data_IF_789305532627
#
_entry.id   IF_789305532627
#
_cell.length_a   1.000
_cell.length_b   1.000
_cell.length_c   1.000
_cell.angle_alpha   90.00
_cell.angle_beta   90.00
_cell.angle_gamma   90.00
#
_symmetry.space_group_name_H-M   'P 1'
#
loop_
_entity.id
_entity.type
_entity.pdbx_description
1 polymer ?
#
# COMPACT_ATOMS: atom_id res chain seq x y z
N UNK A 1 -52.47 -2.16 -18.45
CA UNK A 1 -52.17 -2.18 -17.31
C UNK A 1 -50.98 -1.46 -16.82
N UNK A 2 -51.21 -0.90 -16.21
CA UNK A 2 -49.42 -0.22 -15.57
C UNK A 2 -48.73 -1.10 -15.02
N UNK A 3 -47.80 -1.58 -15.35
CA UNK A 3 -46.83 -2.10 -14.90
C UNK A 3 -46.05 -1.51 -13.55
N UNK A 4 -46.30 -2.33 -12.49
CA UNK A 4 -46.18 -1.51 -10.87
C UNK A 4 -44.96 -2.13 -10.82
N UNK A 5 -43.61 -1.19 -10.18
CA UNK A 5 -42.30 -1.67 -9.79
C UNK A 5 -42.54 -2.05 -8.21
N UNK A 6 -42.49 -3.48 -8.40
CA UNK A 6 -42.50 -3.89 -6.43
C UNK A 6 -40.74 -4.62 -6.20
N UNK A 7 -40.18 -3.61 -5.50
CA UNK A 7 -38.74 -3.38 -4.81
C UNK A 7 -38.68 -4.78 -4.18
N UNK A 8 -39.50 -5.51 -4.03
CA UNK A 8 -39.30 -6.79 -3.31
C UNK A 8 -39.13 -8.21 -4.11
N UNK A 9 -39.67 -7.76 -5.35
CA UNK A 9 -39.34 -8.97 -6.66
C UNK A 9 -38.29 -8.10 -7.67
N UNK A 10 -37.75 -9.31 -8.22
CA UNK A 10 -37.19 -9.58 -9.32
C UNK A 10 -35.85 -9.05 -8.90
N UNK A 11 -35.00 -9.27 -7.73
CA UNK A 11 -33.81 -9.08 -6.55
C UNK A 11 -32.68 -9.47 -7.69
N UNK A 12 -31.69 -8.82 -8.22
CA UNK A 12 -30.69 -9.18 -9.05
C UNK A 12 -29.73 -10.33 -7.80
N UNK A 13 -29.57 -11.50 -8.18
CA UNK A 13 -28.24 -12.47 -8.04
C UNK A 13 -27.33 -12.49 -8.53
N UNK A 14 -27.44 -12.12 -9.53
CA UNK A 14 -25.88 -11.96 -10.33
C UNK A 14 -24.88 -10.71 -10.50
N UNK A 15 -24.93 -10.51 -9.00
CA UNK A 15 -23.64 -9.64 -8.28
C UNK A 15 -23.12 -8.29 -8.85
N UNK A 16 -24.12 -7.94 -9.96
CA UNK A 16 -23.68 -6.78 -10.86
C UNK A 16 -24.07 -5.61 -10.23
N UNK A 17 -22.95 -4.80 -9.75
CA UNK A 17 -22.53 -3.71 -8.77
C UNK A 17 -22.97 -2.36 -9.87
N UNK A 18 -23.66 -1.30 -9.31
CA UNK A 18 -23.85 0.08 -9.18
C UNK A 18 -23.40 1.06 -8.73
N UNK A 19 -22.00 1.66 -9.08
CA UNK A 19 -21.15 2.73 -8.52
C UNK A 19 -21.48 3.80 -9.10
N UNK A 20 -22.03 5.19 -8.26
CA UNK A 20 -21.92 6.22 -8.47
C UNK A 20 -21.44 7.01 -7.23
N UNK A 21 -20.40 8.63 -8.20
CA UNK A 21 -20.25 9.28 -7.55
C UNK A 21 -20.63 10.84 -8.18
N UNK A 22 -21.43 11.80 -7.85
CA UNK A 22 -21.35 12.93 -8.28
C UNK A 22 -20.30 14.26 -7.51
N UNK A 23 -19.33 14.53 -8.08
CA UNK A 23 -18.47 16.32 -7.75
C UNK A 23 -18.93 16.94 -7.81
N UNK A 24 -18.79 17.76 -6.59
CA UNK A 24 -19.06 19.23 -6.64
C UNK A 24 -19.18 19.49 -7.92
N UNK A 25 -20.07 20.66 -8.03
CA UNK A 25 -19.97 21.67 -9.50
C UNK A 25 -20.33 22.53 -9.02
N UNK A 26 -19.52 23.87 -9.79
CA UNK A 26 -20.03 25.02 -9.98
C UNK A 26 -21.01 25.39 -11.24
N UNK A 27 -22.07 26.20 -11.07
CA UNK A 27 -23.03 26.79 -11.85
C UNK A 27 -22.65 28.40 -12.39
N UNK A 28 -22.90 29.03 -13.68
CA UNK A 28 -23.09 29.69 -13.47
C UNK A 28 -24.73 30.12 -14.36
N UNK A 29 -25.23 31.06 -14.59
CA UNK A 29 -26.81 31.34 -15.21
C UNK A 29 -26.86 30.94 -16.71
N UNK A 30 -25.81 30.55 -17.40
CA UNK A 30 -26.15 30.18 -18.57
C UNK A 30 -26.04 28.64 -18.56
N UNK A 31 -25.72 28.40 -17.39
CA UNK A 31 -25.44 26.52 -17.33
C UNK A 31 -27.07 26.00 -17.21
N UNK A 32 -28.16 26.92 -16.53
CA UNK A 32 -29.27 26.36 -16.41
C UNK A 32 -30.55 26.94 -17.17
N UNK A 33 -31.83 25.93 -17.85
CA UNK A 33 -32.70 26.70 -18.61
C UNK A 33 -33.85 26.28 -17.68
N UNK A 34 -34.49 26.87 -17.80
CA UNK A 34 -35.74 26.62 -17.07
C UNK A 34 -37.33 26.21 -18.78
N UNK A 35 -37.48 25.65 -18.40
CA UNK A 35 -38.53 25.14 -19.72
C UNK A 35 -39.62 25.93 -19.04
N UNK A 36 -40.47 26.82 -19.82
CA UNK A 36 -41.64 27.54 -19.08
C UNK A 36 -42.90 26.65 -20.06
N UNK A 37 -42.39 26.26 -21.34
CA UNK A 37 -43.94 25.54 -21.81
C UNK A 37 -44.12 23.88 -21.45
N UNK A 38 -45.36 23.73 -21.26
CA UNK A 38 -45.71 22.46 -20.88
C UNK A 38 -45.08 21.06 -21.85
N UNK A 39 -44.61 20.31 -20.82
CA UNK A 39 -44.12 20.28 -19.41
C UNK A 39 -42.80 21.56 -19.03
N UNK A 40 -42.70 21.99 -17.87
CA UNK A 40 -42.06 22.94 -17.32
C UNK A 40 -41.19 21.90 -16.22
N UNK A 41 -39.75 21.98 -16.58
CA UNK A 41 -38.94 21.21 -16.17
C UNK A 41 -37.85 22.47 -16.07
N UNK A 42 -36.62 22.34 -14.80
CA UNK A 42 -35.27 22.75 -14.69
C UNK A 42 -34.49 21.98 -15.29
N UNK A 43 -33.44 22.70 -16.36
CA UNK A 43 -32.08 21.55 -17.20
C UNK A 43 -31.21 22.47 -16.56
N UNK A 44 -30.03 21.66 -16.37
CA UNK A 44 -28.68 22.22 -16.16
C UNK A 44 -27.84 21.31 -17.16
N UNK A 45 -27.11 22.29 -17.68
CA UNK A 45 -26.20 21.68 -18.33
C UNK A 45 -25.05 21.88 -17.63
N UNK A 46 -24.35 20.64 -17.43
CA UNK A 46 -23.17 20.53 -16.32
C UNK A 46 -22.20 19.37 -17.03
N UNK A 47 -20.74 19.95 -17.08
CA UNK A 47 -19.92 18.58 -17.38
C UNK A 47 -19.29 18.26 -15.96
N UNK A 48 -19.59 17.30 -15.50
CA UNK A 48 -19.06 16.16 -14.72
C UNK A 48 -17.65 16.19 -15.24
N UNK A 49 -16.78 15.89 -14.23
CA UNK A 49 -15.12 16.14 -14.95
C UNK A 49 -15.28 15.31 -16.23
N UNK A 50 -14.67 16.02 -17.22
CA UNK A 50 -14.55 14.97 -18.77
C UNK A 50 -13.50 14.10 -18.64
N UNK A 51 -13.41 13.08 -18.60
CA UNK A 51 -12.30 11.71 -18.31
C UNK A 51 -12.22 11.00 -16.79
N UNK A 52 -13.30 11.12 -15.78
CA UNK A 52 -13.51 10.65 -14.89
C UNK A 52 -15.32 10.09 -14.62
N UNK A 53 -15.62 9.02 -14.79
CA UNK A 53 -16.70 8.44 -14.98
C UNK A 53 -17.42 8.92 -13.78
N UNK A 54 -18.84 9.23 -13.04
CA UNK A 54 -19.37 9.77 -12.15
C UNK A 54 -20.28 8.45 -12.35
N UNK A 55 -20.06 7.23 -12.91
CA UNK A 55 -21.19 6.08 -12.74
C UNK A 55 -20.92 4.98 -13.74
N UNK A 56 -20.62 3.90 -12.88
CA UNK A 56 -20.22 2.55 -13.14
C UNK A 56 -21.10 1.62 -13.59
N UNK A 57 -21.59 1.03 -14.70
CA UNK A 57 -22.60 -0.66 -14.24
C UNK A 57 -22.57 -0.79 -15.94
N UNK A 58 -22.42 -2.49 -15.60
CA UNK A 58 -22.52 -3.34 -14.34
C UNK A 58 -20.84 -3.28 -14.04
N UNK A 59 -20.64 -3.25 -12.81
CA UNK A 59 -19.59 -3.20 -11.98
C UNK A 59 -18.82 -1.70 -12.64
N UNK A 60 -17.44 -1.88 -13.29
CA UNK A 60 -16.62 -1.49 -13.46
C UNK A 60 -16.28 -1.56 -15.35
N UNK A 61 -17.24 -2.69 -15.97
CA UNK A 61 -17.11 -2.36 -16.91
C UNK A 61 -17.84 -1.86 -18.21
N UNK A 62 -18.95 -0.60 -17.71
CA UNK A 62 -19.50 0.22 -18.60
C UNK A 62 -19.32 1.68 -17.99
N UNK A 63 -18.75 2.42 -18.41
CA UNK A 63 -18.08 3.75 -17.50
C UNK A 63 -19.16 4.81 -18.34
N UNK A 64 -19.41 6.09 -17.47
CA UNK A 64 -20.70 7.05 -18.35
C UNK A 64 -19.92 8.11 -17.59
N UNK A 65 -20.66 9.51 -17.85
CA UNK A 65 -20.44 10.67 -17.41
C UNK A 65 -21.78 11.29 -17.66
N UNK A 66 -21.96 11.90 -16.21
CA UNK A 66 -23.19 13.20 -16.06
C UNK A 66 -22.58 14.06 -17.39
N UNK A 67 -24.45 14.32 -18.21
CA UNK A 67 -23.94 15.58 -19.36
C UNK A 67 -25.20 16.61 -18.63
N UNK A 68 -26.23 16.09 -17.91
CA UNK A 68 -27.52 17.05 -17.41
C UNK A 68 -28.10 16.48 -16.43
N UNK A 69 -28.24 17.51 -15.93
CA UNK A 69 -29.20 17.49 -14.53
C UNK A 69 -30.73 18.18 -14.78
N UNK A 70 -31.70 17.42 -14.36
CA UNK A 70 -33.07 17.59 -14.34
C UNK A 70 -33.70 17.77 -13.31
N UNK A 71 -34.58 18.59 -13.06
CA UNK A 71 -35.29 18.51 -11.91
C UNK A 71 -37.43 18.86 -12.39
N UNK A 72 -37.82 17.57 -12.27
CA UNK A 72 -39.41 17.17 -13.48
C UNK A 72 -40.55 17.01 -11.96
N UNK A 73 -41.15 17.05 -12.82
CA UNK A 73 -42.63 16.68 -11.65
C UNK A 73 -42.24 15.00 -12.04
N UNK A 74 -43.01 14.08 -10.66
CA UNK A 74 -43.02 13.09 -10.71
C UNK A 74 -42.98 11.77 -11.95
N UNK A 75 -42.60 10.88 -12.15
CA UNK A 75 -42.00 10.30 -13.38
C UNK A 75 -42.63 8.65 -12.91
N UNK A 76 -41.40 8.12 -12.32
CA UNK A 76 -42.18 6.66 -11.10
C UNK A 76 -42.98 6.98 -10.31
N UNK A 77 -44.30 7.28 -10.77
CA UNK A 77 -45.62 7.12 -9.76
C UNK A 77 -45.74 5.52 -9.30
N UNK A 78 -45.37 4.69 -9.80
CA UNK A 78 -45.43 3.36 -9.74
C UNK A 78 -44.93 2.71 -8.95
N UNK A 79 -44.49 2.43 -8.27
CA UNK A 79 -43.72 2.12 -7.21
C UNK A 79 -44.31 1.51 -5.87
N UNK A 80 -45.07 0.33 -6.03
CA UNK A 80 -45.69 -0.47 -4.91
C UNK A 80 -45.82 0.34 -3.74
N UNK A 81 -44.16 0.14 -2.90
CA UNK A 81 -43.61 0.28 -1.67
C UNK A 81 -43.24 1.39 -1.46
N UNK A 82 -43.38 2.85 -2.33
CA UNK A 82 -43.61 4.18 -2.14
C UNK A 82 -44.95 4.76 -1.92
N UNK A 83 -45.14 5.59 -0.68
CA UNK A 83 -46.29 6.53 -0.75
C UNK A 83 -46.46 7.50 -1.32
N UNK A 84 -47.04 8.02 -2.55
CA UNK A 84 -47.18 8.77 -3.38
C UNK A 84 -47.25 10.20 -2.83
N UNK A 85 -47.95 10.50 -1.61
CA UNK A 85 -48.49 11.39 -1.85
C UNK A 85 -47.61 12.71 -1.00
N UNK A 86 -46.49 12.29 -0.73
CA UNK A 86 -45.28 13.25 -0.41
C UNK A 86 -44.53 13.00 -1.17
N UNK A 87 -43.95 12.46 -2.55
CA UNK A 87 -42.94 12.29 -3.36
C UNK A 87 -43.79 13.48 -4.24
N UNK A 88 -43.10 14.87 -4.61
CA UNK A 88 -43.33 16.21 -5.21
C UNK A 88 -42.48 16.02 -6.69
N UNK A 89 -41.76 15.22 -7.32
CA UNK A 89 -40.53 15.51 -8.02
C UNK A 89 -39.40 14.95 -7.95
N UNK A 90 -38.60 14.29 -9.61
CA UNK A 90 -37.45 13.61 -9.50
C UNK A 90 -36.67 14.66 -9.69
N UNK A 91 -35.32 14.35 -9.15
CA UNK A 91 -33.61 14.69 -10.29
C UNK A 91 -33.37 13.63 -10.57
N UNK A 92 -33.03 13.80 -11.80
CA UNK A 92 -32.68 13.02 -13.12
C UNK A 92 -31.37 13.58 -13.55
N UNK A 93 -30.54 12.47 -13.90
CA UNK A 93 -29.20 12.89 -14.39
C UNK A 93 -28.75 11.59 -15.43
N UNK A 94 -28.87 12.33 -16.68
CA UNK A 94 -28.23 12.33 -18.13
C UNK A 94 -27.21 11.67 -18.10
N UNK A 95 -26.36 10.27 -18.36
CA UNK A 95 -25.49 10.46 -18.46
C UNK A 95 -25.06 10.23 -19.82
N UNK A 96 -23.96 10.06 -20.24
CA UNK A 96 -23.30 10.00 -21.83
C UNK A 96 -22.42 8.99 -21.40
N UNK A 97 -22.19 7.83 -22.80
CA UNK A 97 -21.48 6.64 -21.97
C UNK A 97 -19.69 7.11 -22.30
N UNK A 98 -18.58 6.57 -21.05
CA UNK A 98 -17.37 6.79 -22.39
C UNK A 98 -17.23 5.47 -22.79
N UNK A 99 -17.26 4.43 -21.61
CA UNK A 99 -16.74 2.88 -22.59
C UNK A 99 -18.17 2.42 -22.98
N UNK A 100 -19.32 2.72 -22.42
CA UNK A 100 -20.62 1.52 -22.71
C UNK A 100 -21.03 2.11 -23.76
N UNK A 101 -22.40 1.56 -24.19
CA UNK A 101 -23.36 2.04 -25.18
C UNK A 101 -24.74 3.15 -24.48
N UNK A 102 -25.50 3.25 -25.56
CA UNK A 102 -26.45 4.24 -25.16
C UNK A 102 -26.41 5.01 -23.93
N UNK A 103 -27.70 5.62 -23.29
CA UNK A 103 -27.56 6.95 -22.11
C UNK A 103 -28.13 5.73 -21.04
N UNK A 104 -27.42 6.25 -19.70
CA UNK A 104 -28.14 5.83 -18.34
C UNK A 104 -28.89 7.28 -17.95
N UNK A 105 -29.82 7.16 -16.96
CA UNK A 105 -30.85 7.46 -16.50
C UNK A 105 -30.60 7.30 -14.63
N UNK A 106 -30.18 8.50 -13.98
CA UNK A 106 -30.22 7.70 -12.22
C UNK A 106 -31.01 8.64 -12.04
N UNK A 107 -32.27 8.41 -11.40
CA UNK A 107 -33.77 9.23 -10.98
C UNK A 107 -33.39 8.85 -9.60
N UNK A 108 -33.63 10.25 -8.71
CA UNK A 108 -33.95 10.36 -7.44
C UNK A 108 -34.51 10.71 -6.88
N UNK A 109 -35.76 10.06 -6.46
CA UNK A 109 -37.50 10.57 -5.74
C UNK A 109 -37.02 11.98 -4.84
N UNK A 110 -38.03 13.06 -4.56
CA UNK A 110 -37.50 13.97 -3.88
C UNK A 110 -39.11 13.98 -3.39
N UNK A 111 -39.01 13.87 -1.65
CA UNK A 111 -40.00 13.97 -0.82
C UNK A 111 -39.71 15.33 -0.24
N UNK A 112 -41.27 15.72 0.18
CA UNK A 112 -41.28 16.84 0.67
C UNK A 112 -42.44 16.77 1.89
N UNK A 113 -42.70 16.87 3.34
CA UNK A 113 -43.63 17.15 3.63
C UNK A 113 -44.33 18.12 3.93
N UNK A 114 -45.68 19.03 3.42
CA UNK A 114 -45.61 20.59 3.81
C UNK A 114 -46.48 20.99 5.09
N UNK A 115 -46.53 19.73 5.59
CA UNK A 115 -47.05 19.83 6.95
C UNK A 115 -45.79 20.18 8.44
N UNK A 116 -44.60 19.47 7.73
CA UNK A 116 -43.61 19.67 8.57
C UNK A 116 -42.44 20.48 8.03
N UNK A 117 -42.48 21.51 8.92
CA UNK A 117 -41.10 22.29 8.32
C UNK A 117 -40.19 21.81 8.74
N UNK A 118 -39.19 21.75 8.01
CA UNK A 118 -38.08 20.83 7.66
C UNK A 118 -36.77 22.35 7.16
N UNK A 119 -36.45 22.50 8.29
CA UNK A 119 -35.77 24.36 8.74
C UNK A 119 -34.30 23.95 7.79
N UNK A 120 -33.73 22.21 7.93
CA UNK A 120 -32.74 21.99 7.89
C UNK A 120 -32.49 22.02 6.11
N UNK A 121 -31.07 23.06 5.24
CA UNK A 121 -31.14 22.87 3.82
C UNK A 121 -30.16 21.63 3.30
N UNK A 122 -30.35 21.22 2.57
CA UNK A 122 -29.34 20.38 1.76
C UNK A 122 -29.05 20.90 0.75
N UNK A 123 -28.25 20.31 -0.41
CA UNK A 123 -27.34 20.99 -1.44
C UNK A 123 -28.17 21.19 -2.81
N UNK A 124 -29.66 20.10 -2.32
CA UNK A 124 -30.41 20.14 -3.91
C UNK A 124 -31.19 21.48 -3.46
N UNK A 125 -31.75 21.71 -2.04
CA UNK A 125 -32.56 22.65 -1.97
C UNK A 125 -31.26 24.31 -1.83
N UNK A 126 -30.33 24.32 -1.56
CA UNK A 126 -29.66 25.21 -1.88
C UNK A 126 -29.81 25.83 -3.34
N UNK A 127 -29.15 24.94 -4.10
CA UNK A 127 -29.21 24.51 -5.94
C UNK A 127 -30.55 25.24 -5.94
N UNK A 128 -31.95 24.63 -5.82
CA UNK A 128 -32.79 25.25 -6.38
C UNK A 128 -33.19 26.67 -5.54
N UNK A 129 -33.01 27.12 -4.79
CA UNK A 129 -32.89 28.86 -3.70
C UNK A 129 -31.91 29.27 -4.79
N UNK A 130 -30.78 28.99 -5.34
CA UNK A 130 -29.65 30.34 -5.79
C UNK A 130 -30.20 30.12 -7.28
N UNK A 131 -30.69 29.54 -7.81
CA UNK A 131 -31.43 29.19 -9.33
C UNK A 131 -32.58 30.14 -9.28
N UNK A 132 -33.79 29.74 -8.04
CA UNK A 132 -34.93 30.97 -8.04
C UNK A 132 -34.82 32.54 -8.15
N UNK A 133 -32.91 32.62 -7.42
CA UNK A 133 -32.66 33.85 -7.43
C UNK A 133 -31.87 34.25 -8.52
N UNK A 134 -31.55 33.22 -9.09
CA UNK A 134 -30.25 34.03 -10.33
C UNK A 134 -29.37 34.05 -10.18
N UNK A 135 -28.77 33.43 -9.24
CA UNK A 135 -27.44 33.64 -8.83
C UNK A 135 -26.52 33.51 -9.59
N UNK A 136 -24.74 33.60 -9.05
CA UNK A 136 -24.04 33.23 -10.14
C UNK A 136 -22.77 32.67 -9.22
N UNK A 137 -21.98 31.84 -9.96
CA UNK A 137 -21.27 30.70 -9.21
C UNK A 137 -21.91 30.11 -7.77
N UNK A 138 -22.70 29.00 -8.71
CA UNK A 138 -23.87 28.01 -7.64
C UNK A 138 -22.79 26.95 -7.20
N UNK A 139 -22.26 26.86 -6.04
CA UNK A 139 -21.88 25.85 -6.14
C UNK A 139 -22.35 24.40 -5.44
N UNK A 140 -22.33 23.20 -5.82
CA UNK A 140 -23.63 22.21 -5.62
C UNK A 140 -22.85 20.92 -5.52
N UNK A 141 -23.15 20.21 -4.23
CA UNK A 141 -22.45 18.90 -3.61
C UNK A 141 -23.47 17.56 -4.26
N UNK A 142 -23.84 17.13 -4.89
CA UNK A 142 -24.96 15.77 -5.24
C UNK A 142 -24.97 14.78 -3.90
N UNK A 143 -23.67 14.57 -3.78
CA UNK A 143 -23.46 12.72 -2.82
C UNK A 143 -23.78 13.42 -1.57
N UNK A 144 -23.93 14.86 -0.77
CA UNK A 144 -24.16 15.08 -0.07
C UNK A 144 -25.25 14.79 0.61
N UNK A 145 -26.36 15.11 0.15
CA UNK A 145 -27.62 15.21 -0.61
C UNK A 145 -28.48 13.99 -0.71
N UNK A 146 -27.80 13.07 -1.44
CA UNK A 146 -27.86 11.73 -1.38
C UNK A 146 -28.17 10.87 -0.33
N UNK A 147 -28.97 10.00 0.24
CA UNK A 147 -29.41 9.23 1.39
C UNK A 147 -28.79 7.95 0.88
N UNK A 148 -27.72 7.23 1.66
CA UNK A 148 -27.87 5.79 1.07
C UNK A 148 -28.84 4.74 0.61
N UNK A 149 -28.62 4.08 -0.36
CA UNK A 149 -29.99 3.28 -0.95
C UNK A 149 -29.95 2.18 -0.66
N UNK A 150 -30.74 1.58 -0.55
CA UNK A 150 -31.34 0.09 0.47
C UNK A 150 -31.61 -0.34 -1.07
N UNK A 151 -32.14 -0.06 -2.12
CA UNK A 151 -32.78 -0.52 -3.58
C UNK A 151 -32.20 0.53 -4.74
N UNK A 152 -32.25 -0.30 -5.47
CA UNK A 152 -32.35 0.37 -6.67
C UNK A 152 -33.04 -0.28 -7.83
N UNK A 153 -34.17 0.11 -8.36
CA UNK A 153 -34.29 -0.33 -9.49
C UNK A 153 -34.29 -0.13 -10.71
N UNK A 154 -33.58 -0.93 -11.94
CA UNK A 154 -32.98 -1.07 -13.01
C UNK A 154 -33.56 -1.90 -13.92
N UNK A 155 -34.26 -0.65 -15.27
CA UNK A 155 -34.99 -1.47 -16.22
C UNK A 155 -34.17 -0.46 -17.57
N UNK A 156 -34.48 -1.05 -19.04
CA UNK A 156 -34.43 -1.01 -20.08
C UNK A 156 -35.16 -0.08 -20.98
N UNK A 157 -34.91 1.24 -20.97
CA UNK A 157 -36.54 1.96 -21.95
C UNK A 157 -36.21 1.68 -23.47
N UNK A 158 -34.83 1.16 -24.27
CA UNK A 158 -34.24 0.57 -25.14
C UNK A 158 -33.34 -0.65 -25.06
N UNK A 159 -32.59 -1.15 -26.18
CA UNK A 159 -31.68 -1.80 -26.64
C UNK A 159 -30.74 -1.22 -25.68
N UNK A 160 -30.42 -0.17 -25.42
CA UNK A 160 -28.89 0.57 -24.80
C UNK A 160 -29.09 1.63 -23.76
N UNK A 161 -30.14 1.94 -23.98
CA UNK A 161 -30.58 3.17 -22.69
C UNK A 161 -31.18 2.53 -21.15
N UNK A 162 -30.68 2.61 -20.13
CA UNK A 162 -31.01 2.48 -18.52
C UNK A 162 -32.06 3.41 -18.08
N UNK A 163 -32.28 3.11 -17.23
CA UNK A 163 -33.11 3.73 -16.11
C UNK A 163 -32.10 3.31 -14.56
N UNK A 164 -32.09 3.91 -13.67
CA UNK A 164 -31.92 3.71 -12.62
C UNK A 164 -32.77 4.47 -11.46
N UNK A 165 -33.91 3.76 -10.94
CA UNK A 165 -34.43 4.44 -9.69
C UNK A 165 -33.95 4.86 -8.35
N UNK A 166 -33.57 5.04 -7.80
CA UNK A 166 -33.07 5.00 -6.21
C UNK A 166 -34.02 5.39 -5.53
N UNK A 167 -34.29 4.39 -4.70
CA UNK A 167 -35.63 4.16 -4.07
C UNK A 167 -35.66 5.08 -2.45
N UNK A 168 -35.07 5.61 -1.75
CA UNK A 168 -34.48 6.38 -0.70
C UNK A 168 -34.33 7.89 -0.88
N UNK A 169 -35.35 8.35 -0.76
CA UNK A 169 -35.68 9.92 -1.10
C UNK A 169 -34.89 10.98 -0.70
N UNK A 170 -34.36 11.79 -1.23
CA UNK A 170 -33.95 13.16 -1.29
C UNK A 170 -34.81 13.78 -0.42
N UNK A 171 -34.80 14.29 0.85
CA UNK A 171 -36.16 15.03 1.65
C UNK A 171 -35.19 16.92 1.60
N UNK A 172 -36.56 17.79 0.51
CA UNK A 172 -36.00 19.04 0.69
C UNK A 172 -37.15 19.81 1.44
N UNK A 173 -36.64 20.90 1.49
CA UNK A 173 -37.55 21.98 2.21
C UNK A 173 -38.66 22.66 2.02
N UNK A 174 -39.28 23.32 2.54
CA UNK A 174 -40.78 23.88 2.63
C UNK A 174 -40.34 25.10 0.77
N UNK A 175 -39.20 25.62 0.44
CA UNK A 175 -39.14 26.79 -0.25
C UNK A 175 -39.20 26.05 -1.79
N UNK A 176 -37.70 24.97 -1.47
CA UNK A 176 -37.79 24.16 -2.85
C UNK A 176 -39.46 23.02 -2.97
N UNK A 177 -39.99 23.20 -2.18
CA UNK A 177 -41.29 22.25 -2.17
C UNK A 177 -42.47 23.21 -3.20
N UNK A 178 -42.49 24.30 -2.41
CA UNK A 178 -43.42 25.61 -2.71
C UNK A 178 -42.88 25.64 -4.68
N UNK A 179 -40.93 25.50 -5.00
CA UNK A 179 -40.54 25.67 -6.06
C UNK A 179 -40.72 24.53 -6.90
N UNK A 180 -40.65 23.61 -6.68
CA UNK A 180 -41.14 22.21 -7.36
C UNK A 180 -42.25 22.48 -8.04
N UNK A 181 -43.59 22.02 -6.94
CA UNK A 181 -45.05 22.36 -7.17
C UNK A 181 -45.38 23.39 -8.10
N UNK A 182 -45.23 24.87 -7.71
CA UNK A 182 -45.97 25.60 -8.87
C UNK A 182 -44.92 26.18 -9.74
N UNK A 183 -43.34 25.71 -9.96
CA UNK A 183 -42.90 25.79 -11.57
C UNK A 183 -42.32 24.24 -12.08
N UNK A 184 -42.34 23.58 -11.81
CA UNK A 184 -42.42 22.11 -12.27
C UNK A 184 -43.43 21.53 -12.61
N UNK A 185 -44.15 21.34 -13.36
CA UNK A 185 -45.41 21.14 -13.96
C UNK A 185 -45.64 19.84 -14.64
N UNK A 186 -46.08 19.01 -14.59
CA UNK A 186 -45.82 17.74 -16.17
C UNK A 186 -44.60 16.93 -16.47
N UNK A 187 -44.83 16.16 -17.07
CA UNK A 187 -43.54 15.13 -18.03
C UNK A 187 -43.98 15.11 -18.95
N UNK A 188 -42.95 15.04 -19.54
CA UNK A 188 -42.55 14.93 -21.17
C UNK A 188 -43.26 13.11 -21.50
N UNK A 189 -44.14 13.09 -22.43
CA UNK A 189 -44.68 11.98 -22.78
C UNK A 189 -43.15 11.19 -22.97
N UNK A 190 -42.26 11.42 -23.48
CA UNK A 190 -40.73 10.99 -24.03
C UNK A 190 -39.90 10.27 -22.69
N UNK A 191 -40.06 11.00 -21.46
CA UNK A 191 -39.39 10.84 -20.64
C UNK A 191 -39.01 8.95 -20.28
N UNK A 192 -39.98 8.39 -20.08
CA UNK A 192 -39.62 7.14 -19.57
C UNK A 192 -41.29 6.73 -20.24
N UNK A 193 -41.76 6.70 -21.18
CA UNK A 193 -43.21 6.59 -21.67
C UNK A 193 -43.89 5.22 -21.09
N UNK A 194 -44.11 4.96 -20.25
CA UNK A 194 -44.69 4.33 -18.87
C UNK A 194 -44.40 2.59 -18.93
N UNK A 195 -42.83 2.78 -18.83
CA UNK A 195 -42.09 1.31 -18.53
C UNK A 195 -42.47 1.23 -17.25
N UNK A 196 -41.94 -0.13 -16.65
CA UNK A 196 -42.00 -1.12 -17.80
C UNK A 196 -43.18 -2.10 -18.27
N UNK A 197 -43.61 -1.85 -19.70
CA UNK A 197 -44.52 -2.68 -20.50
C UNK A 197 -44.62 -4.46 -20.02
N UNK A 198 -43.69 -4.76 -19.66
CA UNK A 198 -43.73 -6.27 -19.60
C UNK A 198 -42.99 -7.15 -17.75
N UNK A 199 -42.59 -6.15 -17.42
CA UNK A 199 -42.03 -6.33 -15.95
C UNK A 199 -40.55 -6.68 -16.16
N UNK A 200 -39.94 -6.20 -16.90
CA UNK A 200 -38.41 -6.37 -17.23
C UNK A 200 -37.57 -5.50 -16.82
N UNK A 201 -37.89 -5.40 -14.97
CA UNK A 201 -36.79 -4.73 -14.46
C UNK A 201 -35.92 -5.66 -13.37
N UNK A 202 -34.92 -4.85 -12.78
CA UNK A 202 -34.35 -5.96 -11.57
C UNK A 202 -34.29 -4.89 -11.00
N UNK A 203 -34.35 -5.51 -9.23
CA UNK A 203 -34.02 -4.64 -8.43
C UNK A 203 -32.38 -4.89 -7.73
N UNK A 204 -31.60 -4.09 -7.92
CA UNK A 204 -30.39 -4.12 -7.21
C UNK A 204 -30.23 -3.79 -5.70
N UNK A 205 -29.81 -5.08 -4.84
CA UNK A 205 -30.11 -4.43 -3.22
C UNK A 205 -29.01 -4.04 -3.26
N UNK A 206 -29.14 -3.46 -1.76
CA UNK A 206 -28.23 -2.09 -1.13
C UNK A 206 -26.65 -2.91 -1.12
N UNK A 207 -26.11 -3.97 -1.40
CA UNK A 207 -24.86 -4.16 -1.48
C UNK A 207 -24.56 -4.34 -2.73
N UNK A 208 -25.23 -4.00 -3.67
CA UNK A 208 -24.72 -4.20 -4.97
C UNK A 208 -24.75 -2.51 -5.52
N UNK A 209 -25.17 -1.30 -4.45
CA UNK A 209 -25.66 0.19 -4.85
C UNK A 209 -24.03 1.03 -3.80
N UNK A 210 -22.99 1.34 -4.55
CA UNK A 210 -22.01 2.31 -4.11
C UNK A 210 -21.50 3.24 -3.94
N UNK A 211 -22.15 4.50 -2.90
CA UNK A 211 -21.52 6.02 -3.69
C UNK A 211 -20.11 6.03 -3.44
N UNK A 212 -19.44 6.04 -4.10
CA UNK A 212 -18.09 6.44 -3.86
C UNK A 212 -17.70 8.01 -3.14
N UNK A 213 -17.76 7.73 -1.52
CA UNK A 213 -17.24 9.21 -1.08
C UNK A 213 -17.26 8.72 0.42
N UNK A 214 -18.81 8.17 0.83
CA UNK A 214 -19.83 7.74 2.28
C UNK A 214 -18.69 6.29 2.52
N UNK A 215 -17.67 6.85 3.59
CA UNK A 215 -16.96 5.28 4.33
C UNK A 215 -17.16 4.14 3.67
N UNK A 216 -16.70 3.93 2.54
CA UNK A 216 -16.11 2.93 2.09
C UNK A 216 -14.30 2.96 1.77
N UNK A 217 -13.21 2.23 3.07
CA UNK A 217 -12.22 1.61 2.64
C UNK A 217 -12.38 1.12 1.15
N UNK A 218 -11.11 1.73 0.27
CA UNK A 218 -10.76 1.06 -0.65
C UNK A 218 -10.32 -0.73 -0.67
N UNK A 219 -11.35 -1.32 -0.53
CA UNK A 219 -11.14 -2.66 -0.42
C UNK A 219 -10.87 -3.35 -1.99
N UNK A 220 -9.37 -2.58 -2.11
CA UNK A 220 -8.65 -3.15 -3.60
C UNK A 220 -8.78 -4.45 -4.03
N UNK A 221 -10.16 -4.87 -4.41
CA UNK A 221 -10.24 -6.72 -4.68
C UNK A 221 -9.27 -6.70 -6.95
N UNK A 222 -8.06 -6.06 -5.91
CA UNK A 222 -6.85 -6.85 -7.07
C UNK A 222 -7.46 -8.50 -6.63
N UNK A 223 -6.85 -9.39 -7.99
CA UNK A 223 -7.11 -10.23 -7.09
C UNK A 223 -5.28 -10.52 -6.81
N UNK A 224 -5.14 -11.25 -5.78
CA UNK A 224 -3.52 -10.92 -5.15
C UNK A 224 -2.87 -12.38 -6.06
N UNK A 225 -2.49 -11.36 -6.96
CA UNK A 225 -1.49 -11.96 -7.54
C UNK A 225 -0.91 -11.40 -8.67
N UNK A 226 -1.47 -10.34 -9.24
CA UNK A 226 -0.43 -9.64 -10.64
C UNK A 226 -0.03 -8.54 -10.25
N UNK A 227 1.01 -8.58 -10.70
CA UNK A 227 2.40 -7.26 -10.60
C UNK A 227 1.26 -5.52 -11.12
N UNK A 228 1.57 -4.65 -10.14
CA UNK A 228 1.25 -3.31 -11.36
C UNK A 228 1.73 -2.92 -12.23
N UNK A 229 2.65 -3.41 -12.86
CA UNK A 229 3.14 -3.43 -14.10
C UNK A 229 2.43 -3.63 -15.22
N UNK A 230 1.37 -5.09 -15.03
CA UNK A 230 0.33 -5.49 -16.00
C UNK A 230 -0.55 -4.57 -15.82
N UNK A 231 -1.07 -4.00 -14.91
CA UNK A 231 -2.06 -3.08 -15.22
C UNK A 231 -1.73 -1.58 -16.27
N UNK A 232 -0.42 -0.96 -16.10
CA UNK A 232 0.09 -0.37 -17.09
C UNK A 232 -0.36 -0.83 -18.51
N UNK A 233 -0.22 -2.06 -19.12
CA UNK A 233 -0.04 -2.29 -20.15
C UNK A 233 -1.55 -2.50 -21.54
N UNK A 234 -2.47 -1.86 -20.25
CA UNK A 234 -4.08 -1.34 -20.91
C UNK A 234 -4.56 -0.24 -21.21
N UNK A 235 -3.42 0.78 -22.01
CA UNK A 235 -3.97 1.60 -22.92
C UNK A 235 -4.52 2.65 -22.03
N UNK A 236 -3.88 3.49 -21.05
CA UNK A 236 -4.54 4.63 -20.49
C UNK A 236 -3.74 5.26 -21.39
N UNK A 237 -4.67 6.63 -21.72
CA UNK A 237 -4.05 7.91 -22.49
C UNK A 237 -2.83 8.10 -21.94
N UNK A 238 -2.08 8.49 -22.99
CA UNK A 238 -0.94 9.09 -22.43
C UNK A 238 -0.90 10.81 -21.97
N UNK A 239 -1.75 11.03 -21.59
CA UNK A 239 -2.15 12.39 -20.85
C UNK A 239 -3.17 12.67 -19.79
N UNK A 240 -3.42 10.98 -19.65
CA UNK A 240 -4.26 11.24 -18.42
C UNK A 240 -3.86 11.58 -17.45
N UNK A 241 -4.46 12.28 -16.37
CA UNK A 241 -4.20 12.56 -14.59
C UNK A 241 -3.38 11.79 -14.05
N UNK A 242 -4.16 9.86 -14.29
CA UNK A 242 -3.65 9.16 -13.65
C UNK A 242 -2.32 8.66 -13.99
N UNK A 243 -1.93 8.96 -15.06
CA UNK A 243 -0.54 8.53 -15.47
C UNK A 243 0.48 9.78 -15.21
N UNK A 244 0.04 10.78 -14.97
CA UNK A 244 0.66 11.92 -14.11
C UNK A 244 0.88 11.67 -12.90
N UNK A 245 -0.32 11.86 -11.82
CA UNK A 245 0.11 11.41 -10.45
C UNK A 245 0.17 10.24 -9.96
N UNK A 246 0.24 8.91 -11.23
CA UNK A 246 0.82 7.65 -11.31
C UNK A 246 2.54 7.77 -10.76
N UNK A 247 2.68 8.26 -12.29
CA UNK A 247 4.39 9.16 -12.37
C UNK A 247 4.72 9.42 -11.21
N UNK A 248 4.19 10.67 -10.37
CA UNK A 248 4.55 11.50 -9.55
C UNK A 248 4.46 10.80 -7.94
N UNK A 249 3.63 9.76 -7.38
CA UNK A 249 3.56 8.66 -6.71
C UNK A 249 5.17 7.64 -6.79
N UNK A 250 5.32 7.19 -7.90
CA UNK A 250 6.42 6.27 -8.55
C UNK A 250 7.45 7.43 -8.14
N UNK A 251 7.89 8.02 -9.09
CA UNK A 251 8.52 9.51 -8.41
C UNK A 251 8.82 9.49 -6.98
N UNK A 252 7.64 9.78 -6.39
CA UNK A 252 7.62 9.99 -4.41
C UNK A 252 8.31 8.86 -4.59
N UNK A 253 7.86 7.71 -4.53
CA UNK A 253 8.49 5.99 -3.85
C UNK A 253 9.70 5.69 -4.09
N UNK A 254 10.08 6.64 -5.27
CA UNK A 254 11.69 6.26 -6.24
C UNK A 254 12.72 7.48 -5.09
N UNK A 255 11.66 8.60 -4.93
CA UNK A 255 12.36 9.64 -3.91
C UNK A 255 12.67 8.99 -2.40
N UNK A 256 11.77 8.54 -1.91
CA UNK A 256 11.33 7.86 -0.67
C UNK A 256 12.60 6.85 -0.63
N UNK A 257 12.86 5.91 -1.62
CA UNK A 257 13.97 4.93 -1.45
C UNK A 257 15.09 5.46 -1.75
N UNK A 258 15.22 6.35 -2.34
CA UNK A 258 17.10 7.32 -2.32
C UNK A 258 17.16 7.64 -1.07
N UNK A 259 16.22 8.50 -0.48
CA UNK A 259 16.21 8.84 0.75
C UNK A 259 16.87 8.23 1.43
N UNK A 260 15.67 7.25 1.97
CA UNK A 260 15.99 6.09 2.98
C UNK A 260 17.68 4.95 2.36
N UNK A 261 18.09 4.79 1.10
CA UNK A 261 19.47 4.72 0.75
C UNK A 261 20.32 5.42 1.53
N UNK A 262 20.32 7.15 1.56
CA UNK A 262 21.18 7.83 1.56
C UNK A 262 21.30 7.85 3.29
N UNK A 263 20.28 7.43 4.06
CA UNK A 263 20.15 7.38 5.55
C UNK A 263 21.10 6.20 6.21
N UNK A 264 20.49 4.97 5.71
CA UNK A 264 21.22 3.76 5.22
C UNK A 264 22.72 3.98 4.90
N UNK A 265 23.05 4.39 3.85
CA UNK A 265 24.75 4.71 3.82
C UNK A 265 25.07 5.43 5.38
N UNK A 266 24.70 6.14 5.60
CA UNK A 266 24.94 7.40 6.94
C UNK A 266 25.50 6.54 7.70
N UNK A 267 24.12 5.62 8.15
CA UNK A 267 24.12 4.60 9.21
C UNK A 267 25.03 3.96 9.25
N UNK A 268 25.24 3.04 7.99
CA UNK A 268 26.69 2.07 7.88
C UNK A 268 28.06 3.01 8.34
N UNK A 269 28.16 4.30 7.83
CA UNK A 269 29.23 4.61 7.49
C UNK A 269 29.42 4.91 9.47
N UNK A 270 28.93 5.08 10.14
CA UNK A 270 29.15 5.79 11.32
C UNK A 270 29.00 4.04 12.32
N UNK A 271 28.09 3.29 12.31
CA UNK A 271 27.93 2.40 13.26
C UNK A 271 28.53 0.84 12.50
N UNK A 272 28.75 0.70 11.43
CA UNK A 272 29.52 -0.65 11.20
C UNK A 272 31.09 -0.60 11.63
N UNK A 273 31.48 0.20 11.23
CA UNK A 273 33.23 0.91 11.87
C UNK A 273 33.30 0.61 13.44
N UNK A 274 32.67 1.07 14.22
CA UNK A 274 32.29 1.20 15.74
C UNK A 274 31.94 -0.34 16.49
N UNK A 275 31.31 -0.66 15.89
CA UNK A 275 30.58 -2.47 15.91
C UNK A 275 32.11 -3.46 15.27
N UNK A 276 32.16 -3.53 14.01
CA UNK A 276 33.65 -3.99 13.71
C UNK A 276 34.84 -3.43 14.81
N UNK A 277 35.26 -2.59 15.13
CA UNK A 277 36.45 -2.60 15.93
C UNK A 277 35.84 -3.16 17.29
N UNK A 278 34.58 -2.59 17.85
CA UNK A 278 34.66 -3.45 19.20
C UNK A 278 34.45 -4.78 19.45
N UNK A 279 33.86 -5.13 18.26
CA UNK A 279 33.34 -6.83 18.37
C UNK A 279 34.33 -7.74 17.78
N UNK A 280 35.20 -7.55 16.83
CA UNK A 280 36.31 -8.18 16.12
C UNK A 280 37.73 -7.80 16.23
N UNK A 281 38.12 -6.38 16.04
CA UNK A 281 39.49 -5.93 16.85
C UNK A 281 39.90 -5.93 18.08
N UNK A 282 39.03 -5.27 18.61
CA UNK A 282 39.23 -5.08 20.17
C UNK A 282 39.30 -6.48 21.00
N UNK A 283 38.22 -7.34 20.36
CA UNK A 283 38.32 -8.78 21.22
C UNK A 283 39.46 -9.61 20.57
N UNK A 284 39.73 -9.68 19.18
CA UNK A 284 41.18 -10.62 18.67
C UNK A 284 42.53 -9.88 19.59
N UNK A 285 42.78 -8.79 20.16
CA UNK A 285 43.68 -7.91 20.46
C UNK A 285 43.38 -8.68 22.34
N UNK A 286 42.39 -8.37 22.54
CA UNK A 286 42.07 -8.47 24.45
C UNK A 286 42.43 -10.58 24.73
N UNK A 287 42.01 -11.57 23.20
CA UNK A 287 41.65 -13.20 23.51
C UNK A 287 42.89 -13.76 22.96
N UNK A 288 43.73 -12.57 22.09
CA UNK A 288 45.09 -13.66 21.87
C UNK A 288 46.29 -12.75 22.43
N UNK A 289 46.76 -13.74 22.62
CA UNK A 289 48.06 -13.28 23.05
C UNK A 289 49.58 -13.54 21.96
N UNK A 290 49.96 -12.84 21.02
CA UNK A 290 50.95 -12.92 19.92
C UNK A 290 51.33 -11.85 20.14
N UNK A 291 52.49 -11.53 18.75
CA UNK A 291 53.08 -10.45 17.70
C UNK A 291 52.16 -9.94 16.98
N UNK A 292 52.34 -8.97 16.48
CA UNK A 292 51.59 -8.03 15.62
C UNK A 292 51.21 -9.09 13.83
N UNK A 293 52.21 -9.63 13.15
CA UNK A 293 51.75 -10.71 12.79
C UNK A 293 50.77 -11.42 12.55
N UNK A 294 50.91 -11.98 14.28
CA UNK A 294 50.06 -13.38 14.85
C UNK A 294 48.29 -12.52 14.61
N UNK A 295 48.46 -11.81 15.34
CA UNK A 295 47.35 -10.72 15.17
C UNK A 295 46.84 -10.45 13.94
N UNK A 296 47.10 -10.03 13.10
CA UNK A 296 47.22 -9.42 11.57
C UNK A 296 46.62 -10.43 11.10
N UNK A 297 47.64 -11.77 11.01
CA UNK A 297 46.88 -13.10 10.02
C UNK A 297 45.28 -13.72 10.69
N UNK A 298 45.51 -13.26 11.88
CA UNK A 298 44.06 -13.56 12.71
C UNK A 298 42.60 -12.68 12.25
N UNK A 299 43.10 -11.51 12.21
CA UNK A 299 42.25 -10.48 12.13
C UNK A 299 41.79 -10.66 10.46
N UNK A 300 42.81 -11.00 9.57
CA UNK A 300 42.56 -10.86 8.09
C UNK A 300 42.06 -13.06 7.87
N UNK A 301 42.03 -14.05 8.90
CA UNK A 301 41.64 -15.14 8.67
C UNK A 301 39.74 -14.82 9.04
N UNK A 302 39.83 -14.26 10.67
CA UNK A 302 37.86 -13.47 10.93
C UNK A 302 37.84 -12.97 9.19
N UNK A 303 38.26 -12.31 8.58
CA UNK A 303 37.62 -11.56 7.49
C UNK A 303 37.17 -12.16 5.97
N UNK A 304 37.58 -13.21 5.58
CA UNK A 304 37.83 -14.45 4.90
C UNK A 304 36.68 -15.07 5.46
N UNK A 305 36.33 -15.66 7.01
CA UNK A 305 35.93 -16.11 7.38
C UNK A 305 34.24 -15.66 7.18
N UNK A 306 33.80 -14.59 7.49
CA UNK A 306 32.92 -13.16 7.40
C UNK A 306 32.33 -13.34 5.94
N UNK A 307 33.54 -12.68 5.05
CA UNK A 307 33.11 -12.91 3.58
C UNK A 307 32.81 -14.43 3.21
N UNK A 308 32.78 -15.55 3.86
CA UNK A 308 32.79 -16.73 2.77
C UNK A 308 31.42 -16.76 3.72
N UNK A 309 31.40 -16.62 4.82
CA UNK A 309 29.76 -17.22 5.41
C UNK A 309 28.18 -16.00 4.49
N UNK A 310 28.85 -14.80 4.01
CA UNK A 310 28.31 -13.90 3.34
C UNK A 310 27.64 -14.38 2.51
N UNK A 311 28.89 -14.48 1.26
CA UNK A 311 28.78 -15.75 -0.06
C UNK A 311 28.16 -16.32 0.32
N UNK A 312 27.58 -17.50 1.10
CA UNK A 312 27.08 -18.97 1.43
C UNK A 312 25.52 -17.79 1.59
N UNK A 313 25.62 -17.41 2.27
CA UNK A 313 24.35 -16.67 2.78
C UNK A 313 23.42 -15.86 1.47
N UNK A 314 24.19 -15.23 0.72
CA UNK A 314 24.01 -14.71 -0.53
C UNK A 314 23.12 -15.87 -1.45
N UNK A 315 23.72 -16.38 -1.41
CA UNK A 315 23.75 -17.66 -2.75
C UNK A 315 22.51 -18.85 -2.03
N UNK A 316 22.74 -18.83 -0.71
CA UNK A 316 21.09 -19.79 0.12
C UNK A 316 20.20 -18.78 -0.05
N UNK A 317 20.28 -17.52 0.18
CA UNK A 317 18.68 -16.64 0.03
C UNK A 317 18.40 -16.13 -1.70
N UNK A 318 18.78 -16.51 -2.70
CA UNK A 318 19.07 -16.08 -4.18
C UNK A 318 18.36 -17.73 -4.42
N UNK A 319 18.91 -18.56 -4.25
CA UNK A 319 18.41 -19.98 -3.95
C UNK A 319 16.80 -20.26 -3.95
N UNK A 320 16.73 -19.68 -2.68
CA UNK A 320 15.19 -19.86 -1.93
C UNK A 320 14.55 -18.85 -2.86
N UNK A 321 14.91 -17.74 -3.43
CA UNK A 321 14.08 -16.71 -3.88
C UNK A 321 13.45 -16.81 -5.09
N UNK A 322 14.39 -17.53 -5.99
CA UNK A 322 14.20 -18.06 -7.22
C UNK A 322 13.21 -19.34 -7.51
N UNK A 323 13.07 -20.34 -5.89
CA UNK A 323 12.53 -21.14 -6.18
C UNK A 323 11.02 -21.09 -4.84
N UNK A 324 10.90 -19.98 -4.18
CA UNK A 324 9.72 -20.02 -3.82
C UNK A 324 9.02 -18.49 -3.42
N UNK A 325 9.96 -17.57 -3.23
CA UNK A 325 9.22 -16.07 -2.88
C UNK A 325 10.21 -15.28 -3.19
N UNK A 326 10.08 -14.52 -4.88
CA UNK A 326 10.94 -14.00 -5.36
C UNK A 326 11.65 -12.25 -4.14
N UNK A 327 11.02 -12.11 -3.30
CA UNK A 327 11.29 -11.39 -2.15
C UNK A 327 12.50 -11.75 -1.81
N UNK A 328 13.36 -12.72 -1.29
CA UNK A 328 14.17 -13.01 -1.12
C UNK A 328 15.16 -13.04 -2.05
N UNK A 329 14.84 -12.93 -3.26
CA UNK A 329 16.00 -12.75 -4.52
C UNK A 329 16.13 -10.99 -4.04
N UNK A 330 15.38 -9.62 -3.91
CA UNK A 330 15.58 -8.54 -3.49
C UNK A 330 16.28 -8.68 -2.40
N UNK A 331 15.79 -9.29 -1.30
CA UNK A 331 16.68 -9.17 0.01
C UNK A 331 18.28 -9.38 -0.27
N UNK A 332 18.72 -10.52 -1.14
CA UNK A 332 19.93 -11.31 -1.17
C UNK A 332 20.90 -9.83 -2.04
N UNK A 333 20.05 -9.33 -3.04
CA UNK A 333 20.72 -8.65 -3.77
C UNK A 333 20.78 -7.44 -2.76
N UNK A 334 20.05 -6.67 -1.88
CA UNK A 334 20.30 -5.78 -0.63
C UNK A 334 21.46 -6.36 -0.07
N UNK A 335 21.26 -7.24 0.39
CA UNK A 335 22.06 -7.69 1.79
C UNK A 335 23.31 -7.93 1.04
N UNK A 336 23.61 -8.04 -0.26
CA UNK A 336 25.09 -8.03 -1.22
C UNK A 336 25.93 -7.04 -1.11
N UNK A 337 24.46 -5.93 -1.67
CA UNK A 337 25.27 -4.02 -1.96
C UNK A 337 25.97 -3.99 -0.67
N UNK A 338 24.24 -3.90 0.99
CA UNK A 338 25.13 -3.71 2.15
C UNK A 338 25.97 -4.11 2.77
N UNK A 339 26.11 -5.57 2.29
CA UNK A 339 27.99 -5.94 2.76
C UNK A 339 29.30 -5.66 1.94
N UNK A 340 28.89 -5.49 0.34
CA UNK A 340 30.25 -5.10 -0.04
C UNK A 340 30.40 -3.16 0.27
N UNK A 341 29.82 -2.86 0.30
CA UNK A 341 29.81 -1.46 1.20
C UNK A 341 30.39 -1.21 2.53
N UNK A 342 30.03 -2.22 3.25
CA UNK A 342 30.50 -2.52 4.49
C UNK A 342 31.75 -2.98 4.58
N UNK A 343 32.17 -3.87 3.76
CA UNK A 343 33.32 -3.95 3.59
C UNK A 343 34.24 -3.18 2.97
N UNK A 344 34.09 -2.48 2.49
CA UNK A 344 34.16 -1.06 1.61
C UNK A 344 35.00 -0.17 2.94
N UNK A 345 33.48 0.24 3.98
CA UNK A 345 33.91 0.91 4.99
C UNK A 345 34.79 0.85 5.80
N UNK A 346 34.82 -0.74 5.81
CA UNK A 346 35.97 -1.30 6.98
C UNK A 346 37.18 -1.05 6.55
N UNK A 347 37.50 -1.47 5.51
CA UNK A 347 38.49 -1.19 4.64
C UNK A 347 39.37 -0.11 4.66
N UNK A 348 38.11 1.18 4.07
CA UNK A 348 38.98 2.69 4.09
C UNK A 348 39.36 2.76 5.51
N UNK A 349 38.13 2.38 6.62
CA UNK A 349 38.46 3.12 7.63
C UNK A 349 39.84 2.18 8.65
N UNK A 350 40.27 1.06 7.99
CA UNK A 350 41.50 0.51 8.05
C UNK A 350 42.65 1.53 7.31
N UNK A 351 42.97 2.04 6.70
CA UNK A 351 43.64 2.63 5.89
C UNK A 351 44.16 4.02 5.89
N UNK A 352 43.09 4.71 7.05
CA UNK A 352 43.01 5.76 7.48
C UNK A 352 43.52 6.05 8.90
N UNK A 353 43.44 4.70 9.89
CA UNK A 353 44.10 4.42 10.81
C UNK A 353 43.05 4.88 11.96
N UNK A 354 42.05 4.69 11.81
CA UNK A 354 40.52 4.67 12.35
C UNK A 354 40.61 3.60 13.70
N UNK A 355 40.18 2.59 12.67
CA UNK A 355 40.46 1.82 14.08
C UNK A 355 42.79 1.92 14.45
N UNK A 356 43.21 2.41 15.59
CA UNK A 356 44.18 2.42 16.31
C UNK A 356 45.04 0.89 15.95
N UNK A 357 45.11 0.59 14.66
CA UNK A 357 45.50 -1.05 13.90
C UNK A 357 47.48 -0.89 14.24
N UNK A 358 47.66 -0.45 15.56
CA UNK A 358 49.11 -0.30 15.86
C UNK A 358 49.87 -1.88 14.97
N UNK A 359 49.31 -2.74 15.31
CA UNK A 359 50.03 -4.29 14.63
C UNK A 359 49.81 -4.38 12.94
N UNK A 360 48.70 -3.83 12.30
CA UNK A 360 48.75 -3.75 11.19
C UNK A 360 49.40 -2.62 10.31
N UNK A 361 49.73 -1.46 11.06
CA UNK A 361 50.41 -0.57 10.39
C UNK A 361 51.83 -0.92 10.42
N UNK A 362 52.37 -1.34 11.81
CA UNK A 362 53.68 -2.21 11.89
C UNK A 362 53.60 -3.62 10.87
N UNK A 363 52.90 -4.05 11.01
CA UNK A 363 52.96 -5.27 9.39
C UNK A 363 53.16 -4.87 8.25
N UNK A 364 51.97 -3.42 7.53
CA UNK A 364 52.18 -2.91 6.38
C UNK A 364 53.83 -2.00 6.29
N UNK A 365 54.40 -1.72 7.13
CA UNK A 365 55.58 -1.40 7.41
C UNK A 365 56.48 -2.58 7.20
N UNK A 366 56.62 -3.56 7.68
CA UNK A 366 57.33 -4.76 7.12
C UNK A 366 57.25 -5.38 6.11
N UNK A 367 56.08 -5.46 5.42
CA UNK A 367 55.64 -6.11 4.56
C UNK A 367 56.50 -5.35 3.15
N UNK A 368 56.31 -4.18 3.22
CA UNK A 368 56.45 -2.79 1.93
C UNK A 368 58.07 -3.00 2.27
N UNK A 369 59.00 -2.96 2.36
CA UNK A 369 60.28 -3.15 3.26
C UNK A 369 60.92 -4.49 1.88
N UNK A 370 61.62 -3.90 0.96
CA UNK A 370 61.92 -4.52 -0.47
C UNK A 370 63.06 -6.53 0.63
N UNK A 371 63.66 -5.72 1.33
CA UNK A 371 64.52 -7.27 2.33
C UNK A 371 63.31 -7.96 2.56
N UNK A 372 62.05 -8.13 2.70
CA UNK A 372 61.64 -8.81 3.70
C UNK A 372 60.53 -9.73 2.66
N UNK A 373 60.24 -9.02 1.43
CA UNK A 373 59.48 -9.59 0.48
C UNK A 373 59.13 -11.26 0.71
N UNK A 374 60.52 -12.11 0.32
CA UNK A 374 60.56 -13.53 0.69
C UNK A 374 60.60 -13.79 1.67
N UNK A 375 60.38 -13.43 2.90
CA UNK A 375 60.08 -13.52 4.54
C UNK A 375 59.19 -14.62 4.76
N UNK A 376 59.19 -15.82 5.19
CA UNK A 376 57.93 -16.63 5.99
C UNK A 376 56.77 -15.96 6.87
N UNK A 377 57.80 -14.52 7.25
CA UNK A 377 56.54 -13.68 8.21
C UNK A 377 55.36 -13.33 7.28
N UNK A 378 55.65 -12.79 6.20
CA UNK A 378 54.84 -12.23 5.06
C UNK A 378 53.49 -13.18 5.07
N UNK A 379 52.44 -12.77 5.31
CA UNK A 379 50.93 -13.50 5.08
C UNK A 379 51.25 -14.25 3.69
N UNK A 380 51.21 -15.28 3.59
CA UNK A 380 51.08 -15.89 2.62
C UNK A 380 49.48 -16.51 2.55
N UNK A 381 49.02 -16.85 1.62
CA UNK A 381 47.76 -17.38 1.41
C UNK A 381 47.23 -18.69 1.65
N UNK A 382 48.38 -19.65 2.09
CA UNK A 382 48.10 -20.77 3.16
C UNK A 382 47.92 -20.78 4.38
N UNK A 383 49.04 -19.90 4.70
CA UNK A 383 49.03 -19.18 6.17
C UNK A 383 47.74 -18.94 6.88
N UNK A 384 46.78 -18.05 5.75
CA UNK A 384 45.63 -17.26 6.31
C UNK A 384 44.38 -19.02 6.21
N UNK A 385 44.73 -19.92 5.22
CA UNK A 385 43.97 -20.97 5.59
C UNK A 385 44.11 -22.10 6.27
N UNK A 386 45.53 -22.15 6.76
CA UNK A 386 45.80 -22.84 8.52
C UNK A 386 45.06 -21.92 9.10
N UNK A 387 44.97 -20.92 9.71
CA UNK A 387 44.62 -20.04 10.57
C UNK A 387 43.25 -19.91 10.82
N UNK A 388 42.27 -19.82 9.10
CA UNK A 388 40.97 -20.41 9.11
C UNK A 388 40.68 -21.51 9.69
N UNK A 389 41.32 -22.69 9.31
CA UNK A 389 41.07 -24.00 9.53
C UNK A 389 40.92 -24.28 11.36
N UNK A 390 42.37 -23.30 11.75
CA UNK A 390 42.41 -23.88 13.32
C UNK A 390 41.32 -22.62 13.73
N UNK A 391 40.63 -21.58 13.53
CA UNK A 391 39.71 -20.93 14.15
C UNK A 391 38.46 -21.68 13.53
N UNK A 392 38.18 -22.14 12.99
CA UNK A 392 36.81 -23.33 12.87
C UNK A 392 37.00 -24.35 13.87
N UNK A 393 37.96 -25.09 13.74
CA UNK A 393 38.30 -25.90 14.58
C UNK A 393 37.75 -25.54 15.89
N UNK A 394 38.68 -23.89 16.72
CA UNK A 394 38.31 -23.88 18.15
C UNK A 394 36.64 -23.97 18.24
N UNK A 395 35.79 -23.13 17.19
CA UNK A 395 34.62 -22.39 17.43
C UNK A 395 34.26 -23.92 17.44
N UNK A 396 34.20 -25.08 16.72
CA UNK A 396 33.30 -26.51 16.69
C UNK A 396 34.09 -27.13 18.30
N UNK A 397 34.45 -27.00 18.88
CA UNK A 397 35.71 -27.59 20.09
C UNK A 397 34.97 -26.61 20.58
N UNK A 398 35.24 -25.55 20.89
CA UNK A 398 34.15 -24.69 22.41
C UNK A 398 32.67 -25.16 21.76
N UNK A 399 32.00 -25.34 21.04
CA UNK A 399 30.54 -25.65 20.63
C UNK A 399 30.18 -26.73 21.60
N UNK A 400 30.80 -27.79 21.00
CA UNK A 400 30.58 -29.30 20.81
C UNK A 400 31.23 -30.12 22.23
N UNK A 401 32.17 -29.26 23.16
CA UNK A 401 32.84 -30.85 23.44
C UNK A 401 33.77 -29.30 25.15
N UNK A 402 32.85 -27.97 24.81
CA UNK A 402 33.19 -26.93 25.90
C UNK A 402 34.51 -26.71 26.02
N UNK A 403 35.65 -27.24 25.77
CA UNK A 403 36.71 -27.21 25.72
C UNK A 403 37.64 -26.22 24.26
N UNK A 404 38.37 -25.69 24.80
CA UNK A 404 38.87 -24.36 24.08
C UNK A 404 39.64 -22.94 25.01
N UNK A 405 40.94 -22.29 24.60
CA UNK A 405 41.29 -21.10 25.09
C UNK A 405 40.66 -20.22 24.85
N UNK A 406 39.84 -19.88 23.54
CA UNK A 406 39.24 -19.28 23.29
C UNK A 406 38.22 -19.28 23.57
N UNK A 407 38.00 -17.66 24.10
CA UNK A 407 37.28 -17.33 25.27
C UNK A 407 35.61 -17.10 24.42
N UNK A 408 34.55 -17.44 25.44
CA UNK A 408 33.65 -17.73 25.43
C UNK A 408 32.87 -17.18 24.15
N UNK A 409 32.43 -15.82 24.19
CA UNK A 409 32.75 -14.66 22.98
C UNK A 409 32.61 -14.56 21.70
N UNK A 410 33.71 -14.61 21.88
CA UNK A 410 34.04 -15.05 19.85
C UNK A 410 33.76 -16.42 19.27
N UNK A 411 33.68 -17.01 20.53
CA UNK A 411 32.69 -18.25 19.80
C UNK A 411 31.69 -18.85 19.82
N UNK A 412 31.16 -18.39 20.97
CA UNK A 412 29.55 -18.05 20.75
C UNK A 412 28.59 -16.82 19.59
N UNK A 413 29.63 -15.88 19.08
CA UNK A 413 29.22 -15.03 17.99
C UNK A 413 29.40 -16.06 16.52
N UNK A 414 30.75 -17.16 16.02
CA UNK A 414 30.87 -17.69 15.14
C UNK A 414 29.66 -18.72 15.63
N UNK A 415 29.33 -19.61 16.88
CA UNK A 415 27.97 -20.60 16.67
C UNK A 415 27.28 -19.80 15.85
N UNK A 416 26.34 -18.77 17.22
CA UNK A 416 25.41 -17.89 16.24
C UNK A 416 25.45 -18.12 14.88
N UNK A 417 26.36 -17.54 13.91
CA UNK A 417 26.34 -17.07 12.88
C UNK A 417 26.17 -18.49 12.02
N UNK A 418 27.36 -19.94 12.88
CA UNK A 418 26.99 -20.83 11.89
C UNK A 418 25.85 -21.82 12.16
N UNK A 419 25.00 -21.36 13.18
CA UNK A 419 23.92 -22.16 13.62
C UNK A 419 23.04 -21.37 12.71
N UNK A 420 22.80 -19.90 12.76
CA UNK A 420 22.23 -19.75 11.55
C UNK A 420 22.03 -19.96 9.60
N UNK A 421 23.50 -19.96 9.15
CA UNK A 421 24.29 -20.80 8.13
C UNK A 421 23.75 -22.16 8.21
N UNK A 422 23.20 -22.67 8.96
CA UNK A 422 23.20 -24.24 9.33
C UNK A 422 21.00 -24.16 9.32
N UNK A 423 20.54 -23.87 10.37
CA UNK A 423 19.03 -23.89 10.61
C UNK A 423 18.60 -23.06 9.38
N UNK A 424 19.33 -21.76 8.94
CA UNK A 424 18.04 -21.34 8.13
C UNK A 424 17.99 -22.36 6.41
N UNK A 425 19.11 -22.56 6.50
CA UNK A 425 19.07 -23.70 4.88
C UNK A 425 17.67 -24.57 4.92
N UNK A 426 17.96 -25.26 6.01
CA UNK A 426 17.33 -26.75 6.74
C UNK A 426 15.36 -26.15 6.64
N UNK A 427 15.68 -24.46 7.42
CA UNK A 427 13.87 -23.95 7.64
C UNK A 427 13.16 -23.91 6.37
N UNK A 428 14.24 -23.31 5.30
CA UNK A 428 14.11 -22.87 3.83
C UNK A 428 13.45 -23.50 3.20
N UNK A 429 14.11 -25.35 3.35
CA UNK A 429 13.43 -26.74 2.68
C UNK A 429 12.42 -27.25 2.97
N UNK A 430 11.60 -26.23 4.41
CA UNK A 430 10.36 -26.91 4.64
C UNK A 430 10.00 -28.23 5.68
N UNK A 431 11.00 -28.34 6.03
CA UNK A 431 11.28 -30.02 6.75
C UNK A 431 10.97 -29.70 8.13
N UNK A 432 10.95 -28.36 8.82
CA UNK A 432 10.47 -27.78 10.17
C UNK A 432 9.13 -27.24 10.74
N UNK A 433 8.05 -27.70 11.10
CA UNK A 433 7.14 -27.70 11.64
C UNK A 433 6.86 -26.18 12.00
N UNK A 434 5.92 -25.48 12.03
CA UNK A 434 5.87 -24.16 12.31
C UNK A 434 6.30 -23.82 14.24
N UNK A 435 5.78 -24.59 14.78
CA UNK A 435 5.80 -24.78 16.15
C UNK A 435 7.79 -24.69 16.48
N UNK A 436 7.74 -26.04 16.21
CA UNK A 436 9.52 -25.80 16.28
C UNK A 436 10.13 -24.58 16.62
N UNK A 437 9.64 -23.72 15.15
CA UNK A 437 10.57 -22.91 14.90
C UNK A 437 10.10 -21.66 15.97
N UNK A 438 8.92 -21.81 16.57
CA UNK A 438 8.63 -21.11 17.58
C UNK A 438 9.25 -21.00 18.76
N UNK A 439 9.96 -22.76 19.28
CA UNK A 439 9.78 -22.88 20.25
C UNK A 439 11.45 -22.55 20.29
N UNK A 440 12.34 -22.78 18.60
CA UNK A 440 13.80 -22.07 18.29
C UNK A 440 13.85 -20.91 18.58
N UNK A 441 12.86 -19.93 18.14
CA UNK A 441 12.97 -18.49 18.28
C UNK A 441 12.75 -18.30 20.05
N UNK A 442 11.90 -18.95 20.99
CA UNK A 442 12.08 -18.73 22.29
C UNK A 442 13.66 -19.24 22.59
N UNK A 443 14.18 -20.19 22.42
CA UNK A 443 15.84 -20.14 22.75
C UNK A 443 16.59 -18.89 22.44
N UNK A 444 16.15 -18.33 21.47
CA UNK A 444 16.88 -17.35 20.77
C UNK A 444 17.70 -15.88 22.14
N UNK A 445 16.57 -15.18 22.40
CA UNK A 445 16.37 -14.15 23.64
C UNK A 445 17.16 -15.27 24.88
N UNK A 446 16.88 -16.53 25.37
CA UNK A 446 17.67 -17.78 26.02
C UNK A 446 19.15 -17.22 26.22
N UNK A 447 19.50 -17.91 25.00
CA UNK A 447 20.94 -17.45 24.35
C UNK A 447 21.02 -15.89 24.16
N UNK A 448 20.94 -15.16 24.49
CA UNK A 448 20.86 -13.51 24.38
C UNK A 448 21.08 -13.43 25.87
N UNK A 449 20.21 -13.44 26.55
CA UNK A 449 19.95 -13.22 27.98
C UNK A 449 20.97 -13.37 28.58
N UNK A 450 21.15 -15.19 29.28
CA UNK A 450 21.91 -15.51 29.67
C UNK A 450 23.38 -14.94 29.57
N UNK A 451 24.24 -15.10 28.61
CA UNK A 451 25.51 -14.14 28.02
C UNK A 451 25.32 -12.78 28.60
N UNK A 452 24.23 -12.07 27.93
CA UNK A 452 23.87 -10.56 28.29
C UNK A 452 24.22 -9.97 29.84
N UNK A 453 23.98 -11.18 30.46
CA UNK A 453 23.84 -11.48 32.29
C UNK A 453 25.53 -11.65 32.72
N UNK A 454 26.04 -12.68 32.31
CA UNK A 454 27.30 -12.75 31.93
C UNK A 454 28.20 -11.72 31.80
N UNK A 455 27.55 -10.95 30.41
CA UNK A 455 28.48 -9.73 30.31
C UNK A 455 28.31 -8.79 31.45
N UNK A 456 27.21 -8.44 31.97
CA UNK A 456 27.05 -7.49 32.86
C UNK A 456 27.83 -8.10 34.35
N UNK A 457 28.01 -9.34 34.47
CA UNK A 457 28.80 -9.81 35.47
C UNK A 457 30.44 -9.77 35.68
N UNK A 458 30.56 -10.27 33.88
CA UNK A 458 32.44 -9.96 33.83
C UNK A 458 32.71 -8.88 34.18
N UNK A 459 32.07 -7.87 33.65
CA UNK A 459 32.31 -6.22 33.33
C UNK A 459 31.98 -5.54 34.54
N UNK A 460 31.57 -6.05 35.48
CA UNK A 460 31.45 -5.23 37.08
C UNK A 460 32.13 -6.02 37.57
N UNK A 461 33.30 -7.34 37.60
CA UNK A 461 33.92 -7.56 38.81
C UNK A 461 35.23 -6.65 38.21
N UNK A 462 35.74 -5.85 39.67
CA UNK A 462 36.79 -4.90 39.62
C UNK A 462 37.69 -5.83 39.21
N UNK A 463 38.61 -5.24 38.28
CA UNK A 463 40.35 -5.45 38.45
C UNK A 463 40.91 -5.30 39.99
N UNK A 464 40.73 -6.63 40.87
CA UNK A 464 41.82 -7.12 41.81
C UNK A 464 42.59 -8.04 41.79
N UNK A 465 43.46 -7.41 41.03
CA UNK A 465 45.18 -7.57 40.77
C UNK A 465 45.68 -7.13 39.83
N UNK A 466 46.41 -5.87 40.36
CA UNK A 466 47.16 -5.09 40.05
C UNK A 466 48.34 -6.12 41.06
N UNK A 467 49.87 -6.90 40.52
CA UNK A 467 50.49 -6.85 41.65
C UNK A 467 51.70 -5.34 41.87
N UNK A 468 51.88 -5.00 42.55
CA UNK A 468 52.37 -3.93 42.94
C UNK A 468 53.77 -4.34 42.60
N UNK A 469 54.71 -3.88 41.23
CA UNK A 469 55.93 -3.65 41.12
C UNK A 469 56.21 -2.47 40.15
#
# INVERSE_FOLDING_TARGET
>A
MSSTFDITKNIDTTNKKLIYDYYPIILNTDDYTYYTNEPKYLKINSVFKPNAPNLLYPDTMNSYNGSKIYITDLIHDNIAQIQSQNVIGELIIEHAPITGSGKYYTCFLLESNPNIKFTDSNSVDELINKISKKENNISFALNTSIPSQNNCIVYDINTSDKVFVFTNMIYVNNASYKYITEKITGTPASWFSKFPTNQKYIVLPKNNITQQGEDEIYIDCTPTGESAETIATYNVPIQSEYTRDASKLDFMKTLINVMMFFIFILLTYFTVPFFYKTVVVDNIYKLISGDFHVLNRRNVAVDVFISIVAVVLFFTMLGYGMNKNFEFVMYAVYFFVFFGLSASVVGYNREIGFFKDKYRDEYKKFAEDPANKDKPEILKFIDILKELGQYIIEVVQFDVFGKGETKPIIAMFATFILFLIIILPIWLTKKISKTVFIFLMWFIPVFIILPGVSIISITMIPNSDKPKS
#
